data_IF_893392165315
#
_entry.id   IF_893392165315
#
_cell.length_a   1.000
_cell.length_b   1.000
_cell.length_c   1.000
_cell.angle_alpha   90.00
_cell.angle_beta   90.00
_cell.angle_gamma   90.00
#
_symmetry.space_group_name_H-M   'P 1'
#
loop_
_entity.id
_entity.type
_entity.pdbx_description
1 polymer ?
#
# COMPACT_ATOMS: atom_id res chain seq x y z
N UNK A 1 -5.54 -11.04 -18.67
CA UNK A 1 -6.46 -10.59 -17.59
C UNK A 1 -5.69 -9.95 -16.37
N UNK A 2 -4.29 -10.41 -16.50
CA UNK A 2 -3.36 -9.70 -15.42
C UNK A 2 -3.18 -8.23 -15.53
N UNK A 3 -2.71 -7.88 -16.30
CA UNK A 3 -2.77 -6.18 -16.70
C UNK A 3 -3.61 -5.45 -16.36
N UNK A 4 -4.96 -5.30 -16.16
CA UNK A 4 -5.22 -4.29 -15.05
C UNK A 4 -5.94 -4.23 -13.83
N UNK A 5 -5.01 -5.53 -13.57
CA UNK A 5 -4.40 -5.60 -11.55
C UNK A 5 -3.27 -4.96 -11.65
N UNK A 6 -2.40 -5.26 -12.42
CA UNK A 6 -1.24 -4.88 -12.54
C UNK A 6 -1.01 -3.45 -12.25
N UNK A 7 -1.62 -2.90 -13.52
CA UNK A 7 -1.87 -0.94 -13.74
C UNK A 7 -2.35 -0.69 -12.14
N UNK A 8 -3.69 -1.27 -11.75
CA UNK A 8 -4.01 -0.81 -10.38
C UNK A 8 -3.20 -0.86 -9.29
N UNK A 9 -2.25 -1.89 -9.12
CA UNK A 9 -1.37 -1.71 -7.99
C UNK A 9 -0.58 -1.10 -8.57
N UNK A 10 0.22 -0.84 -8.85
CA UNK A 10 1.45 0.03 -9.66
C UNK A 10 0.85 1.68 -8.92
N UNK A 11 -0.58 1.81 -9.24
CA UNK A 11 -1.42 3.15 -8.96
C UNK A 11 -1.27 3.27 -7.37
N UNK A 12 -1.09 2.63 -6.56
CA UNK A 12 -1.86 2.23 -5.44
C UNK A 12 -0.24 2.21 -4.40
N UNK A 13 0.79 2.61 -4.85
CA UNK A 13 1.71 2.00 -4.33
C UNK A 13 2.08 2.80 -3.46
N UNK A 14 1.33 4.59 -4.29
CA UNK A 14 1.64 5.95 -3.12
C UNK A 14 0.80 5.76 -2.05
N UNK A 15 -0.21 6.03 -2.04
CA UNK A 15 -1.00 5.75 -1.07
C UNK A 15 -1.28 4.62 0.05
N UNK A 16 -0.86 3.20 -0.21
CA UNK A 16 -0.12 2.46 0.50
C UNK A 16 1.00 2.60 1.49
N UNK A 17 1.97 3.10 0.64
CA UNK A 17 3.50 3.60 1.69
C UNK A 17 3.10 4.45 2.37
N UNK A 18 1.58 5.57 1.79
CA UNK A 18 1.95 6.87 3.04
C UNK A 18 1.10 6.28 4.07
N UNK A 19 -0.08 5.14 3.67
CA UNK A 19 -0.32 4.95 4.58
C UNK A 19 0.32 3.69 5.91
N UNK A 20 0.66 2.87 5.61
CA UNK A 20 2.06 2.40 6.40
C UNK A 20 2.83 3.23 7.24
N UNK A 21 3.28 4.85 6.44
CA UNK A 21 4.16 6.00 7.24
C UNK A 21 3.44 6.62 8.43
N UNK A 22 2.35 6.25 8.52
CA UNK A 22 1.12 7.14 9.05
C UNK A 22 1.13 8.64 8.81
N UNK A 23 1.09 8.65 7.20
CA UNK A 23 0.48 9.79 6.14
C UNK A 23 -1.07 9.76 6.23
N UNK A 24 -1.57 10.70 5.88
CA UNK A 24 -2.88 11.06 5.54
C UNK A 24 -2.83 10.64 3.74
N UNK A 25 -4.25 9.65 3.65
CA UNK A 25 -4.78 9.30 2.60
C UNK A 25 -6.07 9.56 2.49
N UNK A 26 -6.08 10.65 1.49
CA UNK A 26 -7.80 10.79 1.34
C UNK A 26 -8.59 9.57 0.62
N UNK A 27 -9.88 9.73 0.52
CA UNK A 27 -10.71 9.10 -0.27
C UNK A 27 -10.46 9.23 -1.98
N UNK A 28 -10.60 10.61 -1.71
CA UNK A 28 -10.50 10.96 -3.29
C UNK A 28 -9.12 11.08 -3.60
N UNK A 29 -8.11 10.91 -3.21
CA UNK A 29 -7.03 10.80 -3.61
C UNK A 29 -6.92 9.35 -4.75
N UNK A 30 -7.72 8.10 -3.77
CA UNK A 30 -7.56 6.67 -3.82
C UNK A 30 -8.84 6.86 -5.05
N UNK A 31 -10.30 7.50 -5.16
CA UNK A 31 -10.96 7.43 -6.68
C UNK A 31 -10.52 8.08 -7.47
N UNK A 32 -9.78 9.17 -7.76
CA UNK A 32 -8.99 9.32 -8.78
C UNK A 32 -7.49 8.44 -9.92
N UNK A 33 -7.01 7.36 -8.52
CA UNK A 33 -6.64 6.50 -9.26
C UNK A 33 -7.47 5.03 -9.96
N UNK A 34 -8.34 5.01 -9.17
CA UNK A 34 -8.58 3.31 -9.70
C UNK A 34 -10.63 3.80 -10.01
N UNK A 35 -11.10 4.92 -10.20
CA UNK A 35 -12.75 5.17 -10.03
C UNK A 35 -13.39 4.75 -9.02
N UNK A 36 -14.32 5.05 -8.74
CA UNK A 36 -15.90 5.06 -7.83
C UNK A 36 -15.87 3.76 -7.29
N UNK A 37 -16.28 2.97 -8.70
CA UNK A 37 -16.67 1.77 -8.76
C UNK A 37 -15.62 0.76 -7.91
N UNK A 38 -14.45 0.99 -8.21
CA UNK A 38 -13.48 0.10 -6.89
C UNK A 38 -12.91 0.77 -6.26
N UNK A 39 -13.33 2.13 -5.33
CA UNK A 39 -12.92 2.71 -4.49
C UNK A 39 -12.54 1.53 -3.24
N UNK A 40 -13.71 0.98 -2.95
CA UNK A 40 -14.30 0.09 -1.45
C UNK A 40 -12.86 -1.01 -1.93
N UNK A 41 -12.87 -1.62 -3.24
CA UNK A 41 -11.97 -2.89 -3.11
C UNK A 41 -10.34 -1.93 -3.11
N UNK A 42 -10.19 -1.08 -4.00
CA UNK A 42 -8.84 -0.40 -3.57
C UNK A 42 -8.49 0.42 -2.00
N UNK A 43 -9.00 0.82 -1.44
CA UNK A 43 -9.04 1.07 0.26
C UNK A 43 -9.01 -0.32 1.19
N UNK A 44 -9.42 -1.59 0.53
CA UNK A 44 -9.42 -2.75 1.63
C UNK A 44 -7.70 -3.20 1.12
N UNK A 45 -7.60 -3.17 0.31
CA UNK A 45 -5.96 -3.26 -0.36
C UNK A 45 -5.01 -2.61 0.61
N UNK A 46 -5.02 -1.35 0.11
CA UNK A 46 -4.33 -0.10 0.91
C UNK A 46 -3.95 -0.34 2.38
N UNK A 47 -5.31 -1.04 3.29
CA UNK A 47 -5.17 -1.00 4.82
C UNK A 47 -4.83 -2.35 5.17
N UNK A 48 -5.05 -3.30 4.23
CA UNK A 48 -4.03 -4.27 4.36
C UNK A 48 -2.67 -4.69 4.22
N UNK A 49 -2.51 -4.27 2.81
CA UNK A 49 -1.26 -4.47 2.44
C UNK A 49 -0.35 -2.98 3.22
N UNK A 50 -0.44 -2.07 3.89
CA UNK A 50 0.15 -1.16 4.43
C UNK A 50 0.27 -1.76 6.00
N UNK A 51 -0.51 -2.39 6.40
CA UNK A 51 -0.14 -2.71 7.80
C UNK A 51 0.83 -4.19 8.22
N UNK A 52 1.23 -4.53 6.83
CA UNK A 52 2.27 -5.39 6.84
C UNK A 52 3.88 -4.52 6.08
N UNK A 53 3.54 -3.21 5.74
CA UNK A 53 5.14 -2.58 5.43
C UNK A 53 5.73 -1.99 6.73
N UNK A 54 5.26 -2.19 7.64
CA UNK A 54 5.24 -1.31 9.04
C UNK A 54 5.27 -1.52 10.31
N UNK A 55 5.92 -1.45 11.48
CA UNK A 55 5.57 -1.60 12.62
C UNK A 55 6.28 -0.44 13.64
N UNK A 56 5.80 -0.26 14.61
CA UNK A 56 5.57 0.99 15.47
C UNK A 56 6.40 0.30 17.21
N UNK A 57 7.42 0.95 17.34
CA UNK A 57 8.26 0.41 18.85
C UNK A 57 8.45 1.63 19.55
N UNK A 58 7.89 2.36 20.37
CA UNK A 58 8.17 3.39 21.64
C UNK A 58 7.75 4.27 20.48
N UNK A 59 7.08 4.77 19.41
CA UNK A 59 6.71 5.93 18.53
C UNK A 59 7.48 5.70 17.41
N UNK A 60 8.66 5.17 17.32
CA UNK A 60 9.53 4.55 16.26
C UNK A 60 9.17 3.93 15.13
N UNK A 61 9.22 4.28 13.82
CA UNK A 61 8.90 3.51 12.91
C UNK A 61 10.11 2.84 12.15
N UNK A 62 9.43 0.96 11.98
CA UNK A 62 10.62 0.02 11.34
C UNK A 62 9.70 -0.51 10.05
N UNK A 63 10.52 -1.16 9.29
CA UNK A 63 10.34 -1.64 7.96
C UNK A 63 9.79 -3.30 8.63
N UNK A 64 8.52 -3.65 8.15
CA UNK A 64 8.72 -5.30 8.43
C UNK A 64 9.09 -5.85 7.09
N UNK A 65 9.35 -5.07 6.11
CA UNK A 65 9.61 -6.29 5.00
C UNK A 65 11.12 -6.72 4.98
N UNK A 66 12.34 -5.52 6.04
CA UNK A 66 13.82 -5.85 6.02
C UNK A 66 14.08 -5.47 6.95
N UNK A 67 13.29 -5.43 8.54
CA UNK A 67 13.52 -5.55 9.91
C UNK A 67 14.49 -4.03 9.95
N UNK A 68 14.90 -3.02 8.75
CA UNK A 68 15.34 -1.83 9.28
C UNK A 68 14.71 -1.18 10.45
N UNK A 69 15.34 0.20 10.77
CA UNK A 69 14.89 1.47 11.12
C UNK A 69 15.89 1.59 12.29
N UNK A 70 15.27 2.64 13.10
CA UNK A 70 14.40 3.21 13.33
C UNK A 70 14.60 4.52 12.45
N UNK A 71 13.11 4.45 11.55
CA UNK A 71 12.83 5.84 10.31
C UNK A 71 11.88 7.01 11.36
N UNK A 72 12.36 8.13 10.77
CA UNK A 72 10.86 9.07 10.57
C UNK A 72 9.86 8.41 9.47
N UNK A 73 8.71 9.49 9.87
CA UNK A 73 7.70 9.31 8.63
C UNK A 73 7.94 9.14 7.39
N UNK A 74 8.88 10.25 6.99
CA UNK A 74 8.87 10.70 5.59
C UNK A 74 10.19 9.38 5.47
N UNK A 75 11.59 9.20 6.03
CA UNK A 75 12.22 7.95 6.24
C UNK A 75 11.73 7.39 5.82
N UNK A 76 10.74 6.37 6.22
CA UNK A 76 10.14 5.36 5.95
C UNK A 76 9.98 5.20 4.40
N UNK A 77 8.82 6.60 4.73
CA UNK A 77 7.97 6.51 2.89
C UNK A 77 9.23 6.38 1.48
N UNK A 78 10.47 7.39 2.14
CA UNK A 78 11.39 7.26 0.91
C UNK A 78 12.36 5.69 1.06
N UNK A 79 12.07 4.94 2.09
CA UNK A 79 12.57 3.79 2.13
C UNK A 79 11.56 2.89 1.38
N UNK A 80 10.77 2.78 1.52
CA UNK A 80 9.74 1.73 0.86
C UNK A 80 9.70 1.75 -0.41
N UNK A 81 9.74 3.11 -0.75
CA UNK A 81 9.27 3.78 -2.02
C UNK A 81 10.15 3.51 -3.15
N UNK A 82 11.23 3.50 -2.70
CA UNK A 82 12.97 3.38 -3.68
C UNK A 82 13.32 1.86 -3.24
N UNK A 83 13.19 0.70 -2.11
CA UNK A 83 14.07 -0.23 -1.93
C UNK A 83 12.65 -1.15 -2.02
N UNK A 84 11.84 -1.10 -1.45
CA UNK A 84 10.56 -1.95 -1.58
C UNK A 84 9.18 -1.79 -2.61
N UNK A 85 9.54 -0.95 -3.81
CA UNK A 85 8.46 -0.73 -4.47
C UNK A 85 8.20 -2.10 -5.05
N UNK A 86 9.03 -2.62 -5.41
CA UNK A 86 8.35 -3.95 -6.50
C UNK A 86 7.70 -5.34 -5.53
N UNK A 87 8.15 -5.03 -4.01
CA UNK A 87 7.12 -6.11 -3.20
C UNK A 87 6.01 -5.39 -3.14
N UNK A 88 6.03 -4.41 -2.81
CA UNK A 88 4.68 -3.57 -2.24
C UNK A 88 3.75 -3.62 -3.74
N UNK A 89 4.29 -3.77 -4.54
CA UNK A 89 3.16 -3.99 -6.13
C UNK A 89 2.64 -5.54 -6.35
N UNK A 90 3.71 -6.36 -5.85
CA UNK A 90 3.29 -7.31 -6.01
C UNK A 90 2.16 -7.90 -4.51
N UNK A 91 2.44 -7.75 -3.56
CA UNK A 91 1.29 -7.61 -2.55
C UNK A 91 0.49 -7.06 -2.52
N UNK A 92 0.28 -5.88 -3.32
CA UNK A 92 -1.23 -5.47 -3.50
C UNK A 92 -1.84 -5.59 -5.03
N UNK A 93 -0.60 -6.71 -6.02
CA UNK A 93 -1.55 -7.75 -6.98
C UNK A 93 -2.28 -8.65 -6.12
N UNK A 94 -1.71 -9.28 -5.26
CA UNK A 94 -2.22 -10.62 -4.60
C UNK A 94 -3.42 -9.91 -3.91
N UNK A 95 -3.19 -9.34 -3.19
CA UNK A 95 -4.37 -8.93 -2.60
C UNK A 95 -5.94 -8.05 -3.48
N UNK A 96 -5.55 -7.40 -3.95
CA UNK A 96 -6.80 -7.19 -5.08
C UNK A 96 -7.11 -8.31 -6.22
N UNK A 97 -6.42 -9.17 -6.56
CA UNK A 97 -6.96 -10.59 -6.73
C UNK A 97 -8.02 -11.19 -5.69
N UNK A 98 -7.52 -11.14 -4.84
CA UNK A 98 -8.69 -11.74 -3.20
C UNK A 98 -9.43 -10.77 -3.14
N UNK A 99 -9.67 -9.63 -2.74
CA UNK A 99 -10.66 -9.09 -2.54
C UNK A 99 -11.88 -8.72 -4.23
N UNK A 100 -11.43 -9.09 -5.07
CA UNK A 100 -12.70 -9.42 -6.57
C UNK A 100 -12.60 -10.92 -6.30
N UNK A 101 -12.26 -11.52 -6.33
CA UNK A 101 -12.47 -13.27 -5.91
C UNK A 101 -13.85 -12.67 -5.02
N UNK A 102 -13.66 -12.26 -3.97
CA UNK A 102 -14.56 -12.15 -2.79
C UNK A 102 -15.88 -11.59 -2.98
N UNK A 103 -16.12 -10.67 -3.79
CA UNK A 103 -17.10 -10.01 -4.61
C UNK A 103 -17.79 -11.28 -5.80
N UNK A 104 -17.33 -12.23 -6.15
CA UNK A 104 -17.60 -13.17 -7.62
C UNK A 104 -17.89 -14.13 -6.86
#
# INVERSE_FOLDING_TARGET
MDSGISITAEKLIDSTVKKACKMPVKDEEVVRLVGISSKKIALNSIDKVSFWLSYENNNLLYCKLCNRGPFTKKGLYLHLTRIHRNEIKHMLEDELKREIRTIL
#
